data_IF_452542737978
#
_entry.id   IF_452542737978
#
_cell.length_a   1.000
_cell.length_b   1.000
_cell.length_c   1.000
_cell.angle_alpha   90.00
_cell.angle_beta   90.00
_cell.angle_gamma   90.00
#
_symmetry.space_group_name_H-M   'P 1'
#
loop_
_entity.id
_entity.type
_entity.pdbx_description
1 polymer ?
2 polymer ?
3 polymer ?
4 polymer ?
5 non-polymer ?
6 non-polymer ?
7 non-polymer ?
8 non-polymer ?
9 non-polymer ?
10 non-polymer ?
11 water ?
#
loop_
_entity_poly.entity_id
_entity_poly.type
_entity_poly.pdbx_seq_one_letter_code
_entity_poly.pdbx_strand_id
2 'polydeoxyribonucleotide' '(DC)(DG)(DG)(DC)(DA)(DT)(DA)(DC)(DG)' ?
3 'polydeoxyribonucleotide' '(DC)(DG)(DT)(DA)' ?
4 'polydeoxyribonucleotide' '(DG)(DC)(DC)(DG)' ?
#
# COMPACT_ATOMS: atom_id res chain seq x y z
N UNK A 11 19.15 20.76 2.25
CA UNK A 11 19.69 19.42 2.07
C UNK A 11 18.56 18.43 1.82
N UNK A 12 18.80 17.16 2.16
CA UNK A 12 17.79 16.11 2.05
C UNK A 12 17.44 15.65 3.46
N UNK A 13 16.21 15.85 3.94
CA UNK A 13 15.88 15.38 5.30
C UNK A 13 15.80 13.86 5.35
N UNK A 14 15.90 13.34 6.58
CA UNK A 14 16.05 11.91 6.78
C UNK A 14 14.73 11.15 6.75
N UNK A 15 13.61 11.82 7.01
CA UNK A 15 12.30 11.18 6.98
C UNK A 15 11.59 11.45 5.65
N UNK A 16 10.96 10.42 5.07
CA UNK A 16 10.29 10.60 3.80
C UNK A 16 9.13 11.58 3.89
N UNK A 17 8.54 11.74 5.08
CA UNK A 17 7.43 12.65 5.23
C UNK A 17 7.86 14.11 5.29
N UNK A 18 9.16 14.37 5.30
CA UNK A 18 9.70 15.72 5.32
C UNK A 18 10.03 16.27 3.94
N UNK A 19 9.78 15.50 2.89
CA UNK A 19 10.18 15.92 1.54
C UNK A 19 9.12 15.47 0.54
N UNK A 20 8.86 16.26 -0.50
CA UNK A 20 7.94 15.81 -1.54
C UNK A 20 8.54 14.68 -2.35
N UNK A 21 7.72 13.66 -2.60
CA UNK A 21 8.13 12.55 -3.45
C UNK A 21 7.07 12.37 -4.54
N UNK A 22 7.38 12.74 -5.78
CA UNK A 22 6.39 12.61 -6.87
C UNK A 22 6.32 11.18 -7.37
N UNK A 23 5.24 10.93 -8.13
CA UNK A 23 5.01 9.59 -8.64
C UNK A 23 6.06 9.18 -9.65
N UNK A 24 6.40 10.07 -10.56
CA UNK A 24 7.45 9.84 -11.54
C UNK A 24 8.62 10.76 -11.23
N UNK A 25 9.83 10.28 -11.53
CA UNK A 25 11.01 10.98 -11.06
C UNK A 25 12.18 10.71 -12.01
N UNK A 26 13.40 10.95 -11.51
CA UNK A 26 14.57 10.99 -12.37
C UNK A 26 15.60 9.92 -12.05
N UNK A 27 15.25 8.93 -11.25
CA UNK A 27 16.17 7.86 -10.86
C UNK A 27 15.44 6.54 -10.83
N UNK A 28 14.60 6.29 -11.83
CA UNK A 28 13.71 5.14 -11.80
C UNK A 28 14.48 3.83 -11.69
N UNK A 29 15.50 3.66 -12.54
CA UNK A 29 16.23 2.41 -12.57
C UNK A 29 16.97 2.12 -11.28
N UNK A 30 17.60 3.15 -10.70
CA UNK A 30 18.28 2.98 -9.42
C UNK A 30 17.30 2.63 -8.31
N UNK A 31 16.15 3.30 -8.25
CA UNK A 31 15.19 3.01 -7.20
C UNK A 31 14.63 1.60 -7.36
N UNK A 32 14.33 1.19 -8.58
CA UNK A 32 13.77 -0.14 -8.78
C UNK A 32 14.74 -1.23 -8.32
N UNK A 33 16.05 -1.01 -8.52
CA UNK A 33 17.03 -2.01 -8.11
C UNK A 33 17.11 -2.13 -6.60
N UNK A 34 17.15 -1.01 -5.90
CA UNK A 34 17.15 -1.04 -4.44
C UNK A 34 15.87 -1.66 -3.90
N UNK A 35 14.75 -1.48 -4.58
CA UNK A 35 13.50 -2.06 -4.09
C UNK A 35 13.44 -3.56 -4.33
N UNK A 36 14.21 -4.09 -5.29
CA UNK A 36 14.36 -5.54 -5.38
C UNK A 36 15.03 -6.08 -4.12
N UNK A 37 16.10 -5.43 -3.67
CA UNK A 37 16.79 -5.90 -2.48
C UNK A 37 15.93 -5.76 -1.25
N UNK A 38 15.10 -4.69 -1.20
CA UNK A 38 14.18 -4.53 -0.07
C UNK A 38 13.19 -5.67 -0.04
N UNK A 39 12.61 -5.98 -1.19
CA UNK A 39 11.66 -7.09 -1.31
C UNK A 39 12.29 -8.40 -0.88
N UNK A 40 13.51 -8.68 -1.36
CA UNK A 40 14.18 -9.93 -0.99
C UNK A 40 14.47 -9.98 0.50
N UNK A 41 14.88 -8.86 1.07
CA UNK A 41 15.09 -8.82 2.53
C UNK A 41 13.81 -9.21 3.27
N UNK A 42 12.67 -8.67 2.84
CA UNK A 42 11.40 -9.06 3.43
C UNK A 42 11.14 -10.55 3.32
N UNK A 43 11.44 -11.14 2.17
CA UNK A 43 11.22 -12.57 2.00
C UNK A 43 12.05 -13.40 2.97
N UNK A 44 13.17 -12.86 3.46
CA UNK A 44 14.01 -13.56 4.41
C UNK A 44 13.77 -13.11 5.85
N UNK A 45 12.78 -12.25 6.09
CA UNK A 45 12.47 -11.82 7.43
C UNK A 45 13.34 -10.72 7.99
N UNK A 46 14.08 -10.02 7.14
CA UNK A 46 14.99 -8.96 7.58
C UNK A 46 14.30 -7.61 7.38
N UNK A 47 13.43 -7.28 8.34
CA UNK A 47 12.64 -6.05 8.23
C UNK A 47 13.52 -4.81 8.35
N UNK A 48 14.63 -4.89 9.09
CA UNK A 48 15.52 -3.75 9.16
C UNK A 48 16.18 -3.43 7.83
N UNK A 49 16.75 -4.44 7.18
CA UNK A 49 17.38 -4.21 5.88
C UNK A 49 16.34 -3.79 4.84
N UNK A 50 15.14 -4.38 4.90
CA UNK A 50 14.08 -3.96 4.00
C UNK A 50 13.80 -2.47 4.15
N UNK A 51 13.69 -2.00 5.41
CA UNK A 51 13.39 -0.59 5.62
C UNK A 51 14.49 0.31 5.04
N UNK A 52 15.75 -0.02 5.30
CA UNK A 52 16.84 0.80 4.79
C UNK A 52 16.82 0.85 3.27
N UNK A 53 16.66 -0.30 2.62
CA UNK A 53 16.62 -0.32 1.16
C UNK A 53 15.41 0.46 0.63
N UNK A 54 14.25 0.33 1.29
CA UNK A 54 13.10 1.12 0.89
C UNK A 54 13.38 2.61 1.02
N UNK A 55 13.98 3.02 2.16
CA UNK A 55 14.25 4.44 2.38
C UNK A 55 15.26 4.97 1.39
N UNK A 56 16.32 4.18 1.11
CA UNK A 56 17.33 4.63 0.15
C UNK A 56 16.71 4.82 -1.24
N UNK A 57 15.91 3.85 -1.68
CA UNK A 57 15.17 4.01 -2.93
C UNK A 57 14.34 5.29 -2.93
N UNK A 58 13.64 5.56 -1.81
CA UNK A 58 12.75 6.72 -1.74
C UNK A 58 13.54 8.02 -1.83
N UNK A 59 14.72 8.04 -1.23
CA UNK A 59 15.57 9.22 -1.32
C UNK A 59 15.85 9.58 -2.78
N UNK A 60 16.17 8.58 -3.59
CA UNK A 60 16.43 8.84 -5.00
C UNK A 60 15.17 9.35 -5.71
N UNK A 61 14.01 8.85 -5.32
CA UNK A 61 12.77 9.34 -5.92
C UNK A 61 12.59 10.83 -5.67
N UNK A 62 13.11 11.33 -4.57
CA UNK A 62 12.89 12.72 -4.16
C UNK A 62 13.92 13.67 -4.72
N UNK A 63 14.94 13.16 -5.41
CA UNK A 63 15.99 14.02 -5.94
C UNK A 63 15.49 14.80 -7.16
N UNK A 64 16.07 15.97 -7.43
CA UNK A 64 15.57 16.82 -8.52
C UNK A 64 16.13 16.46 -9.90
N UNK A 65 17.07 15.52 -9.98
CA UNK A 65 17.70 15.19 -11.25
C UNK A 65 18.35 13.81 -11.13
N UNK A 66 18.81 13.24 -12.25
CA UNK A 66 19.41 11.90 -12.18
C UNK A 66 20.76 11.90 -11.48
N UNK A 67 20.98 10.86 -10.67
CA UNK A 67 22.32 10.56 -10.16
C UNK A 67 23.17 10.02 -11.31
N UNK A 68 24.31 10.71 -11.57
CA UNK A 68 25.25 10.37 -12.62
C UNK A 68 26.58 9.87 -12.10
N UNK A 69 26.95 10.19 -10.85
CA UNK A 69 28.25 9.93 -10.30
C UNK A 69 28.09 9.53 -8.85
N UNK A 70 28.96 8.63 -8.41
CA UNK A 70 28.90 8.18 -7.02
C UNK A 70 29.03 9.35 -6.05
N UNK A 71 29.78 10.35 -6.40
CA UNK A 71 29.91 11.44 -5.50
C UNK A 71 28.61 12.13 -5.11
N UNK A 72 27.62 12.06 -5.98
CA UNK A 72 26.34 12.69 -5.67
C UNK A 72 25.60 11.99 -4.53
N UNK A 73 26.07 10.84 -4.08
CA UNK A 73 25.46 10.17 -2.93
C UNK A 73 25.98 10.66 -1.59
N UNK A 74 27.15 11.30 -1.55
CA UNK A 74 27.70 11.74 -0.28
C UNK A 74 26.74 12.67 0.42
N UNK A 75 26.50 12.42 1.71
CA UNK A 75 25.58 13.20 2.48
C UNK A 75 24.13 12.79 2.38
N UNK A 76 23.77 11.96 1.41
CA UNK A 76 22.36 11.54 1.28
C UNK A 76 22.01 10.60 2.42
N UNK A 77 20.90 10.81 3.12
CA UNK A 77 20.53 9.87 4.20
C UNK A 77 20.21 8.48 3.66
N UNK A 78 20.57 7.47 4.45
CA UNK A 78 20.25 6.07 4.22
C UNK A 78 21.07 5.43 3.12
N UNK A 79 22.16 6.08 2.66
CA UNK A 79 23.10 5.49 1.73
C UNK A 79 24.39 5.21 2.49
N UNK A 80 24.69 3.93 2.69
CA UNK A 80 25.94 3.50 3.27
C UNK A 80 26.72 2.66 2.30
N UNK A 81 27.60 1.80 2.82
CA UNK A 81 28.44 1.00 1.94
C UNK A 81 27.61 0.15 0.99
N UNK A 82 26.54 -0.48 1.49
CA UNK A 82 25.84 -1.45 0.66
C UNK A 82 25.06 -0.77 -0.46
N UNK A 83 24.19 0.17 -0.12
CA UNK A 83 23.36 0.82 -1.13
C UNK A 83 24.21 1.64 -2.10
N UNK A 84 25.32 2.21 -1.65
CA UNK A 84 26.15 2.97 -2.57
C UNK A 84 26.84 2.04 -3.58
N UNK A 85 27.24 0.84 -3.13
CA UNK A 85 27.84 -0.10 -4.08
C UNK A 85 26.83 -0.53 -5.14
N UNK A 86 25.57 -0.77 -4.75
CA UNK A 86 24.54 -1.10 -5.74
C UNK A 86 24.47 0.02 -6.79
N UNK A 87 24.44 1.27 -6.35
CA UNK A 87 24.34 2.38 -7.27
C UNK A 87 25.60 2.48 -8.13
N UNK A 88 26.78 2.28 -7.54
CA UNK A 88 28.00 2.39 -8.32
C UNK A 88 28.04 1.35 -9.44
N UNK A 89 27.64 0.12 -9.15
CA UNK A 89 27.64 -0.92 -10.17
C UNK A 89 26.64 -0.60 -11.28
N UNK A 90 25.46 -0.08 -10.91
CA UNK A 90 24.49 0.29 -11.93
C UNK A 90 25.02 1.44 -12.79
N UNK A 91 25.70 2.42 -12.18
CA UNK A 91 26.24 3.53 -12.94
C UNK A 91 27.37 3.08 -13.86
N UNK A 92 28.17 2.12 -13.41
CA UNK A 92 29.36 1.70 -14.16
C UNK A 92 29.06 0.62 -15.20
N UNK A 93 28.16 -0.32 -14.90
CA UNK A 93 27.95 -1.47 -15.74
C UNK A 93 26.51 -1.63 -16.22
N UNK A 94 25.59 -0.77 -15.79
CA UNK A 94 24.20 -0.90 -16.13
C UNK A 94 23.45 -2.01 -15.41
N UNK A 95 24.13 -2.82 -14.61
CA UNK A 95 23.51 -3.88 -13.83
C UNK A 95 24.26 -3.96 -12.50
N UNK A 96 23.58 -4.48 -11.49
CA UNK A 96 24.19 -4.79 -10.20
C UNK A 96 24.14 -6.31 -10.02
N UNK A 97 25.31 -6.93 -9.82
CA UNK A 97 25.37 -8.38 -9.81
C UNK A 97 24.47 -8.98 -8.72
N UNK A 98 24.47 -8.36 -7.53
CA UNK A 98 23.61 -8.86 -6.47
C UNK A 98 22.13 -8.81 -6.88
N UNK A 99 21.70 -7.70 -7.47
CA UNK A 99 20.30 -7.57 -7.88
C UNK A 99 19.93 -8.64 -8.90
N UNK A 100 20.80 -8.85 -9.90
CA UNK A 100 20.49 -9.86 -10.92
C UNK A 100 20.48 -11.25 -10.32
N UNK A 101 21.36 -11.52 -9.35
CA UNK A 101 21.34 -12.83 -8.70
C UNK A 101 20.02 -13.06 -7.96
N UNK A 102 19.49 -12.01 -7.34
CA UNK A 102 18.18 -12.15 -6.68
C UNK A 102 17.09 -12.39 -7.70
N UNK A 103 17.10 -11.61 -8.79
CA UNK A 103 16.03 -11.69 -9.79
C UNK A 103 15.83 -13.12 -10.30
N UNK A 104 16.91 -13.85 -10.52
CA UNK A 104 16.86 -15.16 -11.14
C UNK A 104 16.82 -16.32 -10.15
N UNK A 105 16.91 -16.03 -8.85
CA UNK A 105 16.94 -17.09 -7.86
C UNK A 105 15.56 -17.72 -7.72
N UNK A 106 15.54 -19.05 -7.60
CA UNK A 106 14.29 -19.76 -7.43
C UNK A 106 13.56 -19.28 -6.18
N UNK A 107 14.30 -18.98 -5.12
CA UNK A 107 13.70 -18.55 -3.86
C UNK A 107 12.94 -17.24 -4.04
N UNK A 108 13.59 -16.24 -4.66
CA UNK A 108 12.94 -14.96 -4.85
C UNK A 108 11.71 -15.08 -5.74
N UNK A 109 11.84 -15.79 -6.86
CA UNK A 109 10.74 -15.92 -7.80
C UNK A 109 9.55 -16.63 -7.19
N UNK A 110 9.80 -17.66 -6.41
CA UNK A 110 8.68 -18.41 -5.84
C UNK A 110 8.01 -17.65 -4.70
N UNK A 111 8.82 -17.02 -3.86
CA UNK A 111 8.25 -16.22 -2.78
C UNK A 111 7.47 -15.03 -3.31
N UNK A 112 7.95 -14.41 -4.41
CA UNK A 112 7.18 -13.36 -5.03
C UNK A 112 5.84 -13.88 -5.56
N UNK A 113 5.85 -15.03 -6.24
CA UNK A 113 4.62 -15.60 -6.77
C UNK A 113 3.66 -15.96 -5.64
N UNK A 114 4.17 -16.54 -4.56
CA UNK A 114 3.29 -16.99 -3.48
C UNK A 114 2.76 -15.81 -2.67
N UNK A 115 3.64 -14.86 -2.27
CA UNK A 115 3.18 -13.77 -1.41
C UNK A 115 2.20 -12.84 -2.14
N UNK A 116 2.22 -12.82 -3.46
CA UNK A 116 1.28 -11.99 -4.21
C UNK A 116 -0.08 -12.63 -4.35
N UNK A 117 -0.28 -13.83 -3.79
CA UNK A 117 -1.62 -14.39 -3.67
C UNK A 117 -2.36 -13.72 -2.52
N UNK A 118 -3.58 -13.25 -2.78
CA UNK A 118 -4.44 -12.73 -1.71
C UNK A 118 -4.71 -13.84 -0.71
N UNK A 119 -4.34 -13.61 0.55
CA UNK A 119 -4.46 -14.60 1.59
C UNK A 119 -3.16 -15.30 1.97
N UNK A 120 -2.07 -14.99 1.29
CA UNK A 120 -0.78 -15.63 1.54
C UNK A 120 0.22 -14.53 1.90
N UNK A 121 0.85 -14.67 3.07
CA UNK A 121 1.91 -13.77 3.48
C UNK A 121 3.27 -14.45 3.44
N UNK A 122 4.28 -13.70 3.89
CA UNK A 122 5.65 -14.21 3.86
C UNK A 122 5.75 -15.52 4.62
N UNK A 123 5.13 -15.58 5.81
CA UNK A 123 5.23 -16.78 6.63
C UNK A 123 4.67 -17.99 5.90
N UNK A 124 3.46 -17.86 5.32
CA UNK A 124 2.86 -18.99 4.62
C UNK A 124 3.68 -19.35 3.38
N UNK A 125 4.10 -18.35 2.61
CA UNK A 125 4.90 -18.63 1.42
C UNK A 125 6.19 -19.35 1.78
N UNK A 126 6.84 -18.92 2.86
CA UNK A 126 8.11 -19.54 3.24
C UNK A 126 7.91 -21.01 3.62
N UNK A 127 6.86 -21.31 4.36
CA UNK A 127 6.58 -22.69 4.73
C UNK A 127 6.31 -23.55 3.51
N UNK A 128 5.46 -23.05 2.61
CA UNK A 128 5.21 -23.77 1.35
C UNK A 128 6.49 -23.98 0.55
N UNK A 129 7.37 -22.96 0.54
CA UNK A 129 8.63 -23.10 -0.18
C UNK A 129 9.47 -24.22 0.42
N UNK A 130 9.58 -24.24 1.76
CA UNK A 130 10.36 -25.30 2.41
C UNK A 130 9.76 -26.67 2.15
N UNK A 131 8.43 -26.74 2.04
CA UNK A 131 7.77 -28.01 1.76
C UNK A 131 7.96 -28.47 0.32
N UNK A 132 8.62 -27.68 -0.53
CA UNK A 132 8.90 -28.08 -1.89
C UNK A 132 7.95 -27.53 -2.93
N UNK A 133 6.94 -26.76 -2.53
CA UNK A 133 5.98 -26.23 -3.49
C UNK A 133 6.60 -25.06 -4.24
N UNK A 134 6.27 -24.95 -5.54
CA UNK A 134 6.88 -23.91 -6.37
C UNK A 134 5.90 -23.20 -7.31
N UNK A 135 4.79 -23.82 -7.70
CA UNK A 135 3.89 -23.25 -8.69
C UNK A 135 2.49 -23.10 -8.12
N UNK A 136 1.67 -22.29 -8.79
CA UNK A 136 0.27 -22.17 -8.39
C UNK A 136 -0.45 -23.50 -8.53
N UNK A 137 -0.14 -24.24 -9.60
CA UNK A 137 -0.76 -25.56 -9.77
C UNK A 137 -0.40 -26.50 -8.62
N UNK A 138 0.82 -26.37 -8.08
CA UNK A 138 1.16 -27.13 -6.88
C UNK A 138 0.16 -26.85 -5.76
N UNK A 139 -0.16 -25.59 -5.55
CA UNK A 139 -1.11 -25.24 -4.50
C UNK A 139 -2.51 -25.75 -4.82
N UNK A 140 -2.90 -25.70 -6.08
CA UNK A 140 -4.25 -26.13 -6.46
C UNK A 140 -4.44 -27.64 -6.35
N UNK A 141 -3.35 -28.41 -6.39
CA UNK A 141 -3.48 -29.87 -6.38
C UNK A 141 -3.95 -30.40 -5.03
N UNK A 142 -3.81 -29.63 -3.95
CA UNK A 142 -4.26 -30.02 -2.62
C UNK A 142 -4.96 -28.86 -1.95
N UNK A 143 -6.19 -28.55 -2.37
CA UNK A 143 -6.91 -27.42 -1.76
C UNK A 143 -7.17 -27.56 -0.28
N UNK A 144 -7.27 -28.80 0.23
CA UNK A 144 -7.58 -29.00 1.64
C UNK A 144 -6.66 -28.22 2.57
N UNK A 145 -5.46 -27.86 2.10
CA UNK A 145 -4.50 -27.11 2.87
C UNK A 145 -4.73 -25.59 2.79
N UNK A 146 -5.83 -25.15 2.19
CA UNK A 146 -6.02 -23.73 1.89
C UNK A 146 -7.16 -23.16 2.71
N UNK A 147 -7.01 -21.89 3.10
CA UNK A 147 -8.09 -21.17 3.72
C UNK A 147 -9.09 -20.71 2.66
N UNK A 148 -10.27 -20.30 3.11
CA UNK A 148 -11.24 -19.72 2.18
C UNK A 148 -10.66 -18.50 1.47
N UNK A 149 -9.92 -17.67 2.20
CA UNK A 149 -9.30 -16.50 1.61
C UNK A 149 -8.30 -16.88 0.53
N UNK A 150 -7.52 -17.93 0.78
CA UNK A 150 -6.50 -18.35 -0.20
C UNK A 150 -7.15 -19.04 -1.39
N UNK A 151 -8.21 -19.82 -1.18
CA UNK A 151 -8.93 -20.39 -2.31
C UNK A 151 -9.46 -19.30 -3.23
N UNK A 152 -10.00 -18.22 -2.64
CA UNK A 152 -10.46 -17.10 -3.44
C UNK A 152 -9.31 -16.40 -4.15
N UNK A 153 -8.20 -16.19 -3.44
CA UNK A 153 -7.06 -15.55 -4.06
C UNK A 153 -6.50 -16.36 -5.21
N UNK A 154 -6.54 -17.68 -5.08
CA UNK A 154 -6.02 -18.55 -6.15
C UNK A 154 -6.97 -18.63 -7.33
N UNK A 155 -8.28 -18.76 -7.06
CA UNK A 155 -9.27 -18.81 -8.13
C UNK A 155 -9.21 -17.58 -9.02
N UNK A 156 -9.10 -16.42 -8.41
CA UNK A 156 -9.11 -15.14 -9.13
C UNK A 156 -7.73 -14.57 -9.40
N UNK A 157 -6.68 -15.36 -9.16
CA UNK A 157 -5.33 -14.81 -9.19
C UNK A 157 -5.03 -14.15 -10.54
N UNK A 158 -5.47 -14.76 -11.65
CA UNK A 158 -5.17 -14.20 -12.96
C UNK A 158 -5.78 -12.80 -13.13
N UNK A 159 -7.08 -12.68 -12.85
CA UNK A 159 -7.70 -11.36 -12.92
C UNK A 159 -7.03 -10.37 -11.96
N UNK A 160 -6.71 -10.82 -10.75
CA UNK A 160 -6.14 -9.94 -9.75
C UNK A 160 -4.75 -9.48 -10.15
N UNK A 161 -4.12 -10.16 -11.11
CA UNK A 161 -2.82 -9.76 -11.63
C UNK A 161 -2.92 -8.72 -12.74
N UNK A 162 -4.12 -8.45 -13.23
CA UNK A 162 -4.34 -7.48 -14.30
C UNK A 162 -4.47 -6.09 -13.69
N UNK A 163 -3.80 -5.08 -14.25
CA UNK A 163 -3.87 -3.74 -13.66
C UNK A 163 -5.30 -3.21 -13.66
N UNK A 164 -5.68 -2.65 -12.53
CA UNK A 164 -6.92 -1.88 -12.44
C UNK A 164 -6.71 -0.54 -13.12
N UNK A 165 -7.64 -0.15 -13.99
CA UNK A 165 -7.54 1.10 -14.72
C UNK A 165 -8.46 2.16 -14.10
N UNK A 166 -8.25 3.40 -14.52
CA UNK A 166 -9.10 4.50 -14.05
C UNK A 166 -10.54 4.30 -14.46
N UNK A 167 -10.77 3.82 -15.69
CA UNK A 167 -12.11 3.45 -16.12
C UNK A 167 -12.77 2.51 -15.12
N UNK A 168 -12.03 1.53 -14.62
CA UNK A 168 -12.57 0.59 -13.66
C UNK A 168 -12.94 1.30 -12.38
N UNK A 169 -12.12 2.26 -11.96
CA UNK A 169 -12.36 2.96 -10.70
C UNK A 169 -13.67 3.75 -10.76
N UNK A 170 -13.87 4.50 -11.86
CA UNK A 170 -15.10 5.28 -12.00
C UNK A 170 -16.31 4.38 -11.90
N UNK A 171 -16.27 3.22 -12.56
CA UNK A 171 -17.41 2.31 -12.53
C UNK A 171 -17.66 1.80 -11.11
N UNK A 172 -16.59 1.42 -10.42
CA UNK A 172 -16.75 0.83 -9.09
C UNK A 172 -17.25 1.89 -8.10
N UNK A 173 -16.76 3.12 -8.19
CA UNK A 173 -17.20 4.13 -7.23
C UNK A 173 -18.70 4.38 -7.33
N UNK A 174 -19.24 4.35 -8.55
CA UNK A 174 -20.67 4.62 -8.68
C UNK A 174 -21.51 3.52 -8.06
N UNK A 175 -21.11 2.25 -8.22
CA UNK A 175 -21.91 1.20 -7.63
C UNK A 175 -21.76 1.20 -6.11
N UNK A 176 -20.56 1.49 -5.62
CA UNK A 176 -20.36 1.61 -4.17
C UNK A 176 -21.21 2.76 -3.60
N UNK A 177 -21.23 3.89 -4.29
CA UNK A 177 -22.09 5.01 -3.85
C UNK A 177 -23.55 4.63 -3.82
N UNK A 178 -24.02 3.88 -4.83
CA UNK A 178 -25.40 3.46 -4.84
C UNK A 178 -25.73 2.63 -3.61
N UNK A 179 -24.88 1.65 -3.28
CA UNK A 179 -25.15 0.82 -2.12
C UNK A 179 -25.02 1.64 -0.82
N UNK A 180 -24.01 2.49 -0.74
CA UNK A 180 -23.85 3.33 0.45
C UNK A 180 -25.05 4.26 0.62
N UNK A 181 -25.54 4.81 -0.50
CA UNK A 181 -26.71 5.69 -0.42
C UNK A 181 -27.95 5.01 0.11
N UNK A 182 -28.14 3.71 -0.21
CA UNK A 182 -29.26 2.98 0.34
C UNK A 182 -28.99 2.52 1.76
N UNK A 183 -27.73 2.23 2.09
CA UNK A 183 -27.41 1.77 3.44
C UNK A 183 -27.60 2.91 4.44
N UNK A 184 -27.24 4.13 4.05
CA UNK A 184 -27.30 5.26 4.96
C UNK A 184 -27.35 6.56 4.18
N UNK A 185 -28.53 7.15 4.00
CA UNK A 185 -28.62 8.47 3.36
C UNK A 185 -27.69 9.48 3.99
N UNK A 186 -26.97 10.23 3.14
CA UNK A 186 -26.04 11.20 3.60
C UNK A 186 -24.61 10.70 3.72
N UNK A 187 -24.38 9.39 3.64
CA UNK A 187 -23.03 8.87 3.74
C UNK A 187 -22.26 9.16 2.46
N UNK A 188 -20.96 9.36 2.58
CA UNK A 188 -20.09 9.74 1.47
C UNK A 188 -19.07 8.66 1.21
N UNK A 189 -18.60 8.64 -0.04
CA UNK A 189 -17.56 7.71 -0.48
C UNK A 189 -16.40 8.52 -1.03
N UNK A 190 -15.19 8.23 -0.54
CA UNK A 190 -14.01 8.95 -0.98
C UNK A 190 -12.99 7.94 -1.53
N UNK A 191 -12.49 8.21 -2.73
CA UNK A 191 -11.44 7.38 -3.31
C UNK A 191 -10.14 7.67 -2.60
N UNK A 192 -9.46 6.64 -2.15
CA UNK A 192 -8.17 6.80 -1.50
C UNK A 192 -7.13 5.91 -2.17
N UNK A 193 -6.14 5.45 -1.43
CA UNK A 193 -5.11 4.62 -1.99
C UNK A 193 -4.30 5.30 -3.10
N UNK A 194 -3.71 4.45 -3.93
CA UNK A 194 -2.77 4.94 -4.94
C UNK A 194 -3.40 5.84 -5.99
N UNK A 195 -4.68 5.61 -6.33
CA UNK A 195 -5.32 6.48 -7.29
C UNK A 195 -5.43 7.91 -6.78
N UNK A 196 -5.62 8.08 -5.48
CA UNK A 196 -5.66 9.45 -4.95
C UNK A 196 -4.30 10.11 -5.02
N UNK A 197 -3.22 9.33 -5.02
CA UNK A 197 -1.87 9.89 -5.19
C UNK A 197 -1.54 10.17 -6.64
N UNK A 198 -2.48 9.93 -7.56
CA UNK A 198 -2.29 10.24 -8.96
C UNK A 198 -1.90 9.05 -9.81
N UNK A 199 -1.84 7.86 -9.25
CA UNK A 199 -1.51 6.69 -10.05
C UNK A 199 -2.59 6.47 -11.09
N UNK A 200 -2.17 6.03 -12.28
CA UNK A 200 -3.12 5.72 -13.32
C UNK A 200 -3.58 4.27 -13.30
N UNK A 201 -2.86 3.40 -12.61
CA UNK A 201 -3.22 1.99 -12.43
C UNK A 201 -3.09 1.62 -10.97
N UNK A 202 -3.60 0.42 -10.64
CA UNK A 202 -3.50 -0.08 -9.28
C UNK A 202 -3.74 -1.57 -9.25
N UNK A 203 -3.41 -2.17 -8.10
CA UNK A 203 -3.74 -3.56 -7.84
C UNK A 203 -5.15 -3.74 -7.30
N UNK A 204 -5.76 -2.66 -6.84
CA UNK A 204 -7.07 -2.70 -6.21
C UNK A 204 -7.60 -1.28 -6.16
N UNK A 205 -8.81 -1.13 -5.63
CA UNK A 205 -9.41 0.18 -5.41
C UNK A 205 -9.74 0.29 -3.93
N UNK A 206 -9.44 1.44 -3.35
CA UNK A 206 -9.65 1.70 -1.94
C UNK A 206 -10.65 2.82 -1.77
N UNK A 207 -11.66 2.59 -0.92
CA UNK A 207 -12.69 3.57 -0.67
C UNK A 207 -12.84 3.79 0.83
N UNK A 208 -12.99 5.05 1.22
CA UNK A 208 -13.22 5.47 2.61
C UNK A 208 -14.61 6.07 2.73
N UNK A 209 -15.40 5.55 3.67
CA UNK A 209 -16.81 5.86 3.82
C UNK A 209 -17.02 6.52 5.18
N UNK A 210 -17.80 7.61 5.21
CA UNK A 210 -18.12 8.28 6.46
C UNK A 210 -19.50 8.93 6.36
N UNK A 211 -19.90 9.60 7.42
CA UNK A 211 -21.14 10.35 7.47
C UNK A 211 -20.90 11.64 8.25
N UNK A 212 -21.48 12.76 7.81
CA UNK A 212 -21.18 14.05 8.49
C UNK A 212 -21.67 14.10 9.93
N UNK A 213 -22.58 13.23 10.33
CA UNK A 213 -23.12 13.22 11.70
C UNK A 213 -22.41 12.12 12.48
N UNK A 214 -21.56 12.54 13.41
CA UNK A 214 -20.77 11.60 14.20
C UNK A 214 -21.66 10.55 14.82
N UNK A 215 -21.29 9.28 14.61
CA UNK A 215 -21.98 8.15 15.18
C UNK A 215 -22.93 7.45 14.22
N UNK A 216 -23.49 8.18 13.25
CA UNK A 216 -24.44 7.56 12.33
C UNK A 216 -23.79 6.54 11.43
N UNK A 217 -22.46 6.58 11.30
CA UNK A 217 -21.77 5.56 10.50
C UNK A 217 -21.67 4.23 11.21
N UNK A 218 -22.04 4.15 12.49
CA UNK A 218 -21.99 2.89 13.21
C UNK A 218 -22.87 1.84 12.53
N UNK A 219 -22.34 0.63 12.38
CA UNK A 219 -23.07 -0.45 11.76
C UNK A 219 -23.22 -0.35 10.26
N UNK A 220 -22.50 0.56 9.61
CA UNK A 220 -22.75 0.84 8.21
C UNK A 220 -22.19 -0.24 7.29
N UNK A 221 -21.00 -0.76 7.56
CA UNK A 221 -20.37 -1.65 6.61
C UNK A 221 -21.15 -2.92 6.37
N UNK A 222 -21.73 -3.59 7.38
CA UNK A 222 -22.56 -4.75 7.07
C UNK A 222 -23.73 -4.42 6.15
N UNK A 223 -24.34 -3.24 6.33
CA UNK A 223 -25.46 -2.86 5.47
C UNK A 223 -24.99 -2.65 4.04
N UNK A 224 -23.84 -2.02 3.87
CA UNK A 224 -23.27 -1.83 2.54
C UNK A 224 -22.98 -3.18 1.90
N UNK A 225 -22.29 -4.06 2.63
CA UNK A 225 -21.92 -5.36 2.07
C UNK A 225 -23.15 -6.14 1.67
N UNK A 226 -24.17 -6.18 2.54
CA UNK A 226 -25.37 -6.94 2.23
C UNK A 226 -26.01 -6.44 0.93
N UNK A 227 -25.94 -5.13 0.69
CA UNK A 227 -26.55 -4.55 -0.50
C UNK A 227 -25.72 -4.83 -1.75
N UNK A 228 -24.40 -4.79 -1.62
CA UNK A 228 -23.56 -5.20 -2.75
C UNK A 228 -23.72 -6.68 -3.04
N UNK A 229 -23.84 -7.50 -2.00
CA UNK A 229 -24.05 -8.95 -2.19
C UNK A 229 -25.33 -9.24 -2.98
N UNK A 230 -26.43 -8.60 -2.61
CA UNK A 230 -27.69 -8.91 -3.29
C UNK A 230 -27.73 -8.35 -4.71
N UNK A 231 -26.80 -7.48 -5.07
CA UNK A 231 -26.63 -7.09 -6.47
C UNK A 231 -25.75 -8.06 -7.25
N UNK A 232 -25.30 -9.14 -6.62
CA UNK A 232 -24.43 -10.08 -7.30
C UNK A 232 -23.07 -9.54 -7.70
N UNK A 233 -22.55 -8.56 -6.95
CA UNK A 233 -21.28 -7.94 -7.28
C UNK A 233 -20.12 -8.44 -6.44
N UNK A 234 -20.38 -9.24 -5.41
CA UNK A 234 -19.35 -9.63 -4.46
C UNK A 234 -18.97 -11.07 -4.76
N UNK A 235 -17.76 -11.28 -5.27
CA UNK A 235 -17.26 -12.63 -5.49
C UNK A 235 -16.67 -13.22 -4.22
N UNK A 236 -16.16 -12.38 -3.32
CA UNK A 236 -15.60 -12.85 -2.05
C UNK A 236 -15.61 -11.71 -1.04
N UNK A 237 -15.89 -12.06 0.22
CA UNK A 237 -15.66 -11.11 1.32
C UNK A 237 -15.66 -11.89 2.62
N UNK A 238 -15.24 -11.31 3.69
CA UNK A 238 -15.21 -12.05 4.94
C UNK A 238 -16.50 -11.85 5.72
N UNK A 259 -18.03 -4.40 11.86
CA UNK A 259 -16.63 -4.32 11.46
C UNK A 259 -16.37 -3.01 10.71
N UNK A 260 -15.10 -2.69 10.49
CA UNK A 260 -14.67 -1.41 9.94
C UNK A 260 -13.97 -1.51 8.60
N UNK A 261 -13.40 -2.66 8.24
CA UNK A 261 -12.65 -2.84 7.01
C UNK A 261 -13.12 -4.12 6.33
N UNK A 262 -13.41 -4.04 5.04
CA UNK A 262 -13.81 -5.20 4.25
C UNK A 262 -12.88 -5.35 3.07
N UNK A 263 -12.21 -6.49 2.99
CA UNK A 263 -11.30 -6.83 1.88
C UNK A 263 -12.08 -7.77 0.97
N UNK A 264 -12.56 -7.26 -0.14
CA UNK A 264 -13.44 -8.07 -0.97
C UNK A 264 -12.98 -8.03 -2.43
N UNK A 265 -13.54 -8.97 -3.19
CA UNK A 265 -13.28 -9.11 -4.62
C UNK A 265 -14.59 -8.84 -5.31
N UNK A 266 -14.64 -7.78 -6.11
CA UNK A 266 -15.82 -7.37 -6.85
C UNK A 266 -15.86 -8.10 -8.19
N UNK A 267 -17.07 -8.25 -8.71
CA UNK A 267 -17.30 -8.65 -10.08
C UNK A 267 -17.54 -7.38 -10.90
N UNK A 268 -16.59 -7.04 -11.76
CA UNK A 268 -16.65 -5.81 -12.52
C UNK A 268 -17.00 -6.08 -13.98
N UNK A 269 -18.10 -5.54 -14.48
CA UNK A 269 -18.42 -5.68 -15.90
C UNK A 269 -17.28 -5.27 -16.83
N UNK A 270 -17.18 -6.00 -17.94
CA UNK A 270 -16.22 -5.74 -19.00
C UNK A 270 -16.97 -5.93 -20.34
N UNK A 271 -16.42 -5.49 -21.45
CA UNK A 271 -17.04 -5.76 -22.75
C UNK A 271 -17.41 -7.22 -22.94
N UNK A 272 -18.72 -7.50 -22.88
CA UNK A 272 -19.19 -8.85 -23.07
C UNK A 272 -18.77 -9.85 -22.01
N UNK A 273 -18.25 -9.39 -20.88
CA UNK A 273 -17.82 -10.31 -19.84
C UNK A 273 -17.65 -9.51 -18.54
N UNK A 274 -16.70 -9.93 -17.70
CA UNK A 274 -16.40 -9.26 -16.44
C UNK A 274 -15.04 -9.73 -15.97
N UNK A 275 -14.53 -9.06 -14.93
CA UNK A 275 -13.28 -9.47 -14.31
C UNK A 275 -13.36 -9.22 -12.82
N UNK A 276 -12.62 -10.03 -12.07
CA UNK A 276 -12.53 -9.86 -10.62
C UNK A 276 -11.57 -8.73 -10.28
N UNK A 277 -11.97 -7.89 -9.31
CA UNK A 277 -11.14 -6.77 -8.88
C UNK A 277 -11.18 -6.71 -7.36
N UNK A 278 -10.00 -6.59 -6.76
CA UNK A 278 -9.89 -6.35 -5.33
C UNK A 278 -10.36 -4.94 -5.00
N UNK A 279 -11.24 -4.83 -4.01
CA UNK A 279 -11.74 -3.56 -3.51
C UNK A 279 -11.69 -3.60 -1.99
N UNK A 280 -11.18 -2.53 -1.39
CA UNK A 280 -11.17 -2.37 0.05
C UNK A 280 -12.16 -1.30 0.43
N UNK A 281 -13.05 -1.61 1.36
CA UNK A 281 -14.02 -0.65 1.88
C UNK A 281 -13.73 -0.43 3.35
N UNK A 282 -13.66 0.83 3.75
CA UNK A 282 -13.29 1.23 5.09
C UNK A 282 -14.30 2.27 5.56
N UNK A 283 -14.71 2.16 6.82
CA UNK A 283 -15.62 3.12 7.43
C UNK A 283 -14.90 3.79 8.58
N UNK A 284 -15.10 5.10 8.73
CA UNK A 284 -14.56 5.85 9.86
C UNK A 284 -15.56 6.93 10.25
N UNK A 285 -15.71 7.22 11.53
CA UNK A 285 -16.51 8.38 11.93
C UNK A 285 -15.82 9.66 11.48
N UNK A 286 -16.61 10.71 11.30
CA UNK A 286 -16.07 11.94 10.72
C UNK A 286 -14.93 12.48 11.58
N UNK A 287 -14.98 12.25 12.91
CA UNK A 287 -13.89 12.70 13.78
C UNK A 287 -12.56 12.03 13.42
N UNK A 288 -12.59 10.80 12.91
CA UNK A 288 -11.39 10.09 12.53
C UNK A 288 -11.08 10.17 11.04
N UNK A 289 -12.01 10.73 10.26
CA UNK A 289 -11.88 10.70 8.80
C UNK A 289 -10.55 11.26 8.29
N UNK A 290 -10.08 12.41 8.79
CA UNK A 290 -8.77 12.90 8.31
C UNK A 290 -7.65 11.92 8.55
N UNK A 291 -7.63 11.26 9.69
CA UNK A 291 -6.57 10.30 9.99
C UNK A 291 -6.69 9.05 9.13
N UNK A 292 -7.92 8.61 8.85
CA UNK A 292 -8.10 7.44 8.01
C UNK A 292 -7.79 7.77 6.57
N UNK A 293 -8.19 8.97 6.13
CA UNK A 293 -7.84 9.42 4.78
C UNK A 293 -6.32 9.46 4.61
N UNK A 294 -5.63 10.03 5.57
CA UNK A 294 -4.17 10.13 5.50
C UNK A 294 -3.55 8.74 5.42
N UNK A 295 -4.00 7.84 6.28
CA UNK A 295 -3.40 6.53 6.32
C UNK A 295 -3.65 5.73 5.05
N UNK A 296 -4.92 5.69 4.60
CA UNK A 296 -5.26 4.90 3.43
C UNK A 296 -4.78 5.49 2.12
N UNK A 297 -4.39 6.77 2.11
CA UNK A 297 -3.83 7.38 0.91
C UNK A 297 -2.34 7.04 0.72
N UNK A 298 -1.62 6.67 1.77
CA UNK A 298 -0.29 6.12 1.62
C UNK A 298 0.70 7.22 1.23
N UNK A 299 1.81 6.80 0.62
CA UNK A 299 2.17 5.41 0.43
C UNK A 299 2.43 4.68 1.73
N UNK A 300 2.68 3.36 1.63
CA UNK A 300 3.00 2.58 2.82
C UNK A 300 4.24 3.15 3.51
N UNK A 301 5.31 3.36 2.76
CA UNK A 301 6.52 3.92 3.37
C UNK A 301 6.25 5.31 3.95
N UNK A 302 5.51 6.15 3.23
CA UNK A 302 5.19 7.47 3.73
C UNK A 302 4.52 7.37 5.09
N UNK A 303 3.56 6.44 5.26
CA UNK A 303 2.85 6.36 6.54
C UNK A 303 3.74 5.84 7.64
N UNK A 304 4.56 4.81 7.35
CA UNK A 304 5.53 4.33 8.33
C UNK A 304 6.46 5.46 8.77
N UNK A 305 6.97 6.23 7.81
CA UNK A 305 7.89 7.31 8.14
C UNK A 305 7.16 8.43 8.89
N UNK A 306 5.93 8.72 8.52
CA UNK A 306 5.15 9.74 9.22
C UNK A 306 4.91 9.33 10.66
N UNK A 307 4.57 8.06 10.89
CA UNK A 307 4.36 7.60 12.27
C UNK A 307 5.67 7.55 13.06
N UNK A 308 6.76 7.14 12.40
CA UNK A 308 8.06 7.14 13.06
C UNK A 308 8.46 8.55 13.45
N UNK A 309 8.31 9.49 12.51
CA UNK A 309 8.62 10.88 12.78
C UNK A 309 7.78 11.39 13.96
N UNK A 310 6.48 11.11 13.93
CA UNK A 310 5.60 11.54 14.99
C UNK A 310 6.11 11.11 16.35
N UNK A 311 6.36 9.81 16.51
CA UNK A 311 6.74 9.29 17.82
C UNK A 311 8.11 9.77 18.23
N UNK A 312 9.11 9.60 17.36
CA UNK A 312 10.49 9.81 17.78
C UNK A 312 10.92 11.27 17.77
N UNK A 313 10.36 12.08 16.88
CA UNK A 313 10.72 13.49 16.86
C UNK A 313 9.76 14.35 17.69
N UNK A 314 8.46 14.05 17.69
CA UNK A 314 7.48 14.89 18.36
C UNK A 314 6.88 14.26 19.61
N UNK A 315 7.19 13.00 19.91
CA UNK A 315 6.62 12.36 21.08
C UNK A 315 5.13 12.16 21.01
N UNK A 316 4.56 12.08 19.80
CA UNK A 316 3.14 11.87 19.56
C UNK A 316 2.93 10.55 18.85
N UNK A 317 1.81 9.88 19.18
CA UNK A 317 1.50 8.55 18.64
C UNK A 317 0.41 8.67 17.58
N UNK A 318 0.74 8.25 16.35
CA UNK A 318 -0.15 8.43 15.21
C UNK A 318 -0.59 7.09 14.63
N UNK A 319 -1.86 7.01 14.27
CA UNK A 319 -2.36 5.91 13.46
C UNK A 319 -3.52 6.41 12.64
N UNK A 320 -4.29 5.48 12.04
CA UNK A 320 -5.39 5.88 11.19
C UNK A 320 -6.66 6.18 11.95
N UNK A 321 -6.60 6.20 13.29
CA UNK A 321 -7.71 6.64 14.11
C UNK A 321 -7.50 8.03 14.69
N UNK A 322 -6.25 8.44 14.93
CA UNK A 322 -6.02 9.71 15.57
C UNK A 322 -4.56 9.93 15.90
N UNK A 323 -4.33 11.00 16.65
CA UNK A 323 -2.99 11.42 17.06
C UNK A 323 -3.04 11.72 18.55
N UNK A 324 -2.24 10.99 19.32
CA UNK A 324 -2.34 10.95 20.77
C UNK A 324 -1.11 11.59 21.39
N UNK A 325 -1.34 12.51 22.32
CA UNK A 325 -0.28 13.07 23.15
C UNK A 325 -0.19 12.24 24.42
N UNK A 326 0.86 11.43 24.60
CA UNK A 326 0.90 10.55 25.77
C UNK A 326 1.28 11.27 27.06
N UNK A 327 1.78 12.50 26.98
CA UNK A 327 2.10 13.24 28.19
C UNK A 327 0.84 13.83 28.82
N UNK A 328 0.00 14.47 28.02
CA UNK A 328 -1.25 15.05 28.50
C UNK A 328 -2.44 14.11 28.38
N UNK A 329 -2.27 12.97 27.73
CA UNK A 329 -3.34 11.96 27.65
C UNK A 329 -4.54 12.50 26.90
N UNK A 330 -4.28 13.11 25.74
CA UNK A 330 -5.34 13.73 24.96
C UNK A 330 -5.11 13.47 23.48
N UNK A 331 -6.20 13.43 22.72
CA UNK A 331 -6.17 13.24 21.27
C UNK A 331 -6.32 14.59 20.57
N UNK A 332 -5.52 14.79 19.53
CA UNK A 332 -5.64 15.98 18.70
C UNK A 332 -6.89 15.86 17.81
N UNK A 333 -7.73 16.87 17.86
CA UNK A 333 -8.85 16.94 16.92
C UNK A 333 -8.33 17.47 15.60
N UNK A 334 -8.76 16.85 14.52
CA UNK A 334 -8.37 17.29 13.18
C UNK A 334 -9.60 17.34 12.31
N UNK A 335 -9.75 18.42 11.54
CA UNK A 335 -10.81 18.53 10.54
C UNK A 335 -10.32 18.30 9.13
N UNK A 336 -9.01 18.10 8.94
CA UNK A 336 -8.42 17.97 7.62
C UNK A 336 -7.04 17.33 7.75
N UNK A 337 -6.55 16.81 6.62
CA UNK A 337 -5.16 16.40 6.56
C UNK A 337 -4.24 17.57 6.87
N UNK A 338 -4.61 18.76 6.39
CA UNK A 338 -3.79 19.93 6.69
C UNK A 338 -3.59 20.11 8.19
N UNK A 339 -4.66 19.92 8.97
CA UNK A 339 -4.54 20.01 10.44
C UNK A 339 -3.48 19.05 10.96
N UNK A 340 -3.43 17.83 10.41
CA UNK A 340 -2.52 16.82 10.96
C UNK A 340 -1.07 17.18 10.69
N UNK A 341 -0.76 17.60 9.45
CA UNK A 341 0.60 18.04 9.17
C UNK A 341 0.99 19.20 10.09
N UNK A 342 0.06 20.13 10.36
CA UNK A 342 0.38 21.25 11.24
C UNK A 342 0.66 20.77 12.67
N UNK A 343 -0.16 19.86 13.17
CA UNK A 343 0.05 19.29 14.49
C UNK A 343 1.45 18.72 14.62
N UNK A 344 1.95 18.09 13.54
CA UNK A 344 3.24 17.45 13.53
C UNK A 344 4.38 18.38 13.13
N UNK A 345 4.09 19.66 12.87
CA UNK A 345 5.16 20.59 12.50
C UNK A 345 5.79 20.27 11.16
N UNK A 346 5.05 19.65 10.25
CA UNK A 346 5.54 19.31 8.92
C UNK A 346 4.87 20.20 7.88
N UNK A 347 5.64 20.57 6.85
CA UNK A 347 5.05 21.28 5.71
C UNK A 347 4.05 20.33 5.03
N UNK A 348 2.92 20.87 4.62
CA UNK A 348 1.88 20.05 4.04
C UNK A 348 2.34 19.47 2.70
N UNK A 349 2.00 18.21 2.46
CA UNK A 349 2.27 17.54 1.22
C UNK A 349 0.96 17.03 0.63
N UNK A 350 0.59 17.41 -0.58
CA UNK A 350 -0.62 16.85 -1.19
C UNK A 350 -0.39 15.38 -1.49
N UNK A 351 -1.48 14.62 -1.70
CA UNK A 351 -1.31 13.18 -1.94
C UNK A 351 -0.33 12.86 -3.06
N UNK A 352 -0.30 13.65 -4.12
CA UNK A 352 0.57 13.33 -5.25
C UNK A 352 2.06 13.58 -4.95
N UNK A 353 2.39 14.09 -3.76
CA UNK A 353 3.78 14.18 -3.30
C UNK A 353 4.06 13.26 -2.14
N UNK A 354 3.21 12.26 -1.91
CA UNK A 354 3.40 11.26 -0.86
C UNK A 354 3.80 9.91 -1.43
N UNK A 355 4.34 9.90 -2.64
CA UNK A 355 4.72 8.66 -3.32
C UNK A 355 6.11 8.16 -2.89
N UNK A 356 6.33 8.12 -1.57
CA UNK A 356 7.61 7.68 -1.04
C UNK A 356 7.83 6.22 -1.33
X LIG E 1 -0.43 -3.50 -4.06
X LIG F 1 -6.04 -1.84 -0.69
X LIG G 1 -4.82 0.33 -3.42
X LIG H 1 -11.94 1.63 14.80
X LIG I 1 26.31 -5.47 2.94
X LIG J 1 33.15 -2.27 -11.62
X LIG K 1 -0.53 -12.06 -0.25
X LIG L 1 -1.81 -0.44 -4.98
X LIG L 1 -3.14 -0.84 -4.35
X LIG L 1 -0.78 -1.51 -4.85
X LIG L 1 -2.03 -0.03 -6.38
X LIG L 1 -1.24 0.86 -4.15
X LIG L 1 -1.90 1.51 -2.83
X LIG L 1 -1.00 2.64 -2.47
X LIG L 1 -3.33 1.84 -3.09
X LIG L 1 -1.70 0.37 -1.70
X LIG L 1 -2.84 -0.53 -0.93
X LIG L 1 -2.16 -1.83 -0.67
X LIG L 1 -4.18 -0.45 -1.74
X LIG L 1 -3.01 0.20 0.49
X LIG L 1 -3.50 1.56 0.55
X LIG L 1 -2.70 2.32 1.65
X LIG L 1 -2.84 1.67 2.93
X LIG L 1 -1.19 2.31 1.46
X LIG L 1 -0.83 3.19 0.37
X LIG L 1 -0.79 2.84 2.83
X LIG L 1 -1.80 2.10 3.76
X LIG L 1 -1.10 1.03 4.48
X LIG L 1 -0.65 1.23 5.81
X LIG L 1 0.04 0.08 6.14
X LIG L 1 0.02 -0.76 5.05
X LIG L 1 0.61 -2.05 4.88
X LIG L 1 1.29 -2.68 5.70
X LIG L 1 0.33 -2.59 3.63
X LIG L 1 -0.36 -1.93 2.63
X LIG L 1 -0.51 -2.59 1.47
X LIG L 1 -0.90 -0.72 2.79
X LIG L 1 -0.65 -0.19 4.01
X LIG L 1 -0.84 2.23 6.47
X LIG M 1 10.61 -0.73 -0.62
X LIG N 1 1.68 3.36 -13.93
X LIG N 1 1.02 4.25 -12.44
X LIG N 1 -0.10 3.48 -11.91
X LIG N 1 2.04 4.34 -11.45
X LIG N 1 0.55 5.54 -12.90
X LIG O 1 -4.00 2.22 6.63
X LIG O 1 -3.43 3.20 7.46
X LIG O 1 -4.97 1.37 7.44
X LIG O 1 -4.26 0.65 8.41
X LIG P 1 20.95 14.28 -7.97
X LIG P 1 20.09 15.40 -7.93
X LIG P 1 22.34 14.73 -8.49
X LIG P 1 22.95 15.52 -7.53
X LIG Q 1 -3.65 5.08 22.86
X LIG Q 1 -4.06 6.27 23.46
X LIG Q 1 -3.71 5.24 21.35
X LIG Q 1 -2.62 6.02 20.90
X LIG R 1 22.16 -4.12 16.70
X LIG S 1 21.74 -6.10 10.18
#
# INVERSE_FOLDING_TARGET
GSAAAPLSPAWMPAYACQRPTPLTHHNTGLSEALEILAEAAGFEGSEGRLLTFCRAASVLKALPSPVTTLSQLQGLPHFGEHSSRVVQELLEHGVCEEVERVRRSERYQTMKLFTQIFGVGVKTADRWYREGLRTLDDLREQPQKLTQQQKAGLQHHQDLSTPVLRSDVDALQQVVEEAVGQALPGATVTLTGGFRRGKLQGHDVDFLITHPKEGQEAGLLPRVMCRLQDQGLILYHQHQHSCCESPTRLAQQSHMDAFERSFCIFRLPQPGSWKAVRVDLVVAPVSQFPFALLGWTGSKLFQRELRRFSRKEKGLWLNSHGLFDPEQKTFFQAASEEDIFRHLGLEYLPPEQRNA
MN MN
MN MN
MN MN
MN MN
MN MN
MN MN
NA NA
8DG PG O1G O2G O3G O3B PB O1B O2B O3A PA O1A O2A O5' C5' C4' O4' C3' O3' C2' C1' N9 C8 N7 C5 C6 O6 N1 C2 N2 N3 C4 O8
DTT S1
EPE C10 S O1S O2S O3S
EDO C1 O1 C2 O2
EDO C1 O1 C2 O2
EDO C1 O1 C2 O2
MN MN
MN MN
#
